data_IF_200682317029
#
_entry.id   IF_200682317029
#
_cell.length_a   1.000
_cell.length_b   1.000
_cell.length_c   1.000
_cell.angle_alpha   90.00
_cell.angle_beta   90.00
_cell.angle_gamma   90.00
#
_symmetry.space_group_name_H-M   'P 1'
#
loop_
_entity.id
_entity.type
_entity.pdbx_description
1 polymer ?
#
# COMPACT_ATOMS: atom_id res chain seq x y z
N UNK A 1 -14.19 23.19 -4.68
CA UNK A 1 -15.29 23.01 -4.37
C UNK A 1 -15.36 22.63 -2.59
N UNK A 2 -16.25 23.55 -1.88
CA UNK A 2 -16.40 22.87 -0.25
C UNK A 2 -17.53 22.13 -0.14
N UNK A 3 -17.65 21.14 0.59
CA UNK A 3 -18.33 19.95 0.96
C UNK A 3 -18.65 20.05 2.41
N UNK A 4 -20.05 21.01 2.57
CA UNK A 4 -20.14 21.12 4.22
C UNK A 4 -20.64 19.81 4.88
N UNK A 5 -19.97 19.93 6.16
CA UNK A 5 -19.98 18.56 6.86
C UNK A 5 -20.59 19.04 8.32
N UNK A 6 -21.63 18.26 8.68
CA UNK A 6 -22.91 18.79 9.85
C UNK A 6 -22.14 17.54 10.73
N UNK A 7 -21.25 17.65 11.89
CA UNK A 7 -21.18 16.64 12.66
C UNK A 7 -21.82 16.33 13.39
N UNK A 8 -22.45 15.29 14.23
CA UNK A 8 -22.97 14.86 15.56
C UNK A 8 -22.13 15.02 16.35
N UNK A 9 -22.79 14.58 17.61
CA UNK A 9 -22.23 15.11 18.87
C UNK A 9 -21.25 14.08 19.04
N UNK A 10 -21.02 12.77 18.46
CA UNK A 10 -20.52 11.90 18.69
C UNK A 10 -19.24 12.06 17.53
N UNK A 11 -19.61 12.52 16.23
CA UNK A 11 -18.56 12.69 15.09
C UNK A 11 -17.41 13.58 15.77
N UNK A 12 -17.95 14.69 16.45
CA UNK A 12 -16.98 15.62 17.40
C UNK A 12 -16.48 14.99 18.02
N UNK A 13 -16.66 14.09 19.16
CA UNK A 13 -15.70 12.80 20.04
C UNK A 13 -14.63 12.54 19.07
N UNK A 14 -15.14 11.84 18.34
CA UNK A 14 -14.35 10.58 17.19
C UNK A 14 -13.37 12.76 16.95
N UNK A 15 -13.61 13.06 15.89
CA UNK A 15 -12.48 13.97 15.59
C UNK A 15 -11.31 14.40 16.24
N UNK A 16 -12.42 15.00 17.95
CA UNK A 16 -11.32 15.19 18.95
C UNK A 16 -10.27 14.34 19.66
N UNK A 17 -10.78 12.86 19.65
CA UNK A 17 -9.91 11.96 20.28
C UNK A 17 -8.88 11.78 18.91
N UNK A 18 -9.13 11.50 17.78
CA UNK A 18 -8.01 11.73 16.76
C UNK A 18 -7.32 12.74 16.37
N UNK A 19 -7.49 13.60 17.00
CA UNK A 19 -6.85 15.16 16.55
C UNK A 19 -5.24 15.28 16.74
N UNK A 20 -4.28 15.24 16.04
CA UNK A 20 -2.89 15.52 16.68
C UNK A 20 -2.67 17.44 16.70
N UNK A 21 -1.28 17.09 17.44
CA UNK A 21 -1.10 18.70 17.56
C UNK A 21 -0.87 19.43 16.20
N UNK A 22 -1.48 20.64 16.24
CA UNK A 22 -1.12 21.56 14.67
C UNK A 22 -2.20 21.06 13.75
N UNK A 23 -3.06 19.86 13.69
CA UNK A 23 -4.11 19.31 12.92
C UNK A 23 -5.46 20.41 12.75
N UNK A 24 -5.93 20.37 12.06
CA UNK A 24 -7.51 20.95 12.31
C UNK A 24 -8.54 20.00 11.37
N UNK A 25 -9.64 19.88 12.02
CA UNK A 25 -10.83 19.17 11.44
C UNK A 25 -10.70 18.79 10.64
N UNK A 26 -10.16 19.45 9.25
CA UNK A 26 -10.50 19.07 8.07
C UNK A 26 -9.10 18.31 7.49
N UNK A 27 -8.33 18.22 8.21
CA UNK A 27 -6.90 16.65 8.49
C UNK A 27 -6.90 15.87 8.84
N UNK A 28 -8.08 15.54 10.01
CA UNK A 28 -8.28 14.56 10.50
C UNK A 28 -9.41 13.65 9.69
N UNK A 29 -10.41 14.25 9.81
CA UNK A 29 -11.44 13.85 8.23
C UNK A 29 -10.10 13.43 6.83
N UNK A 30 -9.54 14.28 6.45
CA UNK A 30 -9.26 13.59 5.18
C UNK A 30 -7.90 12.57 5.24
N UNK A 31 -7.55 12.03 6.65
CA UNK A 31 -6.43 11.05 7.62
C UNK A 31 -7.28 9.64 7.69
N UNK A 32 -8.83 10.29 8.13
CA UNK A 32 -9.56 9.16 7.89
C UNK A 32 -10.54 8.82 7.04
N UNK A 33 -10.84 9.36 5.48
CA UNK A 33 -11.14 9.28 4.47
C UNK A 33 -9.63 7.91 3.76
N UNK A 34 -8.37 8.63 4.27
CA UNK A 34 -7.40 8.24 3.07
C UNK A 34 -7.02 6.14 4.15
N UNK A 35 -7.68 6.23 5.56
CA UNK A 35 -7.53 4.66 6.32
C UNK A 35 -8.86 4.24 5.68
N UNK A 36 -10.00 4.54 5.49
CA UNK A 36 -11.38 3.79 4.73
C UNK A 36 -10.59 3.36 3.13
N UNK A 37 -9.88 4.01 2.56
CA UNK A 37 -9.04 3.77 1.24
C UNK A 37 -8.33 2.77 1.31
N UNK A 38 -7.51 2.69 2.50
CA UNK A 38 -7.06 1.73 2.96
C UNK A 38 -7.55 0.35 3.38
N UNK A 39 -8.48 0.28 4.13
CA UNK A 39 -9.31 -1.08 4.53
C UNK A 39 -10.18 -1.77 3.09
N UNK A 40 -10.56 -0.94 2.18
CA UNK A 40 -10.72 -1.29 0.96
C UNK A 40 -9.64 -2.07 0.41
N UNK A 41 -9.02 -1.39 -0.24
CA UNK A 41 -7.75 -2.18 -0.10
C UNK A 41 -7.07 -3.72 0.24
N UNK A 42 -7.01 -3.47 1.48
CA UNK A 42 -6.85 -4.59 2.33
C UNK A 42 -7.64 -5.51 1.86
N UNK A 43 -9.19 -5.43 1.87
CA UNK A 43 -10.04 -6.21 1.74
C UNK A 43 -9.86 -7.01 0.04
N UNK A 44 -9.25 -6.14 -0.81
CA UNK A 44 -10.03 -6.55 -2.12
C UNK A 44 -8.43 -7.50 -2.21
N UNK A 45 -7.19 -7.07 -1.51
CA UNK A 45 -5.92 -7.60 -1.35
C UNK A 45 -6.20 -9.09 -0.79
N UNK A 46 -7.00 -9.15 0.72
CA UNK A 46 -7.25 -10.91 0.71
C UNK A 46 -7.94 -11.63 -0.30
N UNK A 47 -8.77 -11.08 -0.85
CA UNK A 47 -10.34 -11.18 -1.79
C UNK A 47 -9.20 -12.31 -3.22
N UNK A 48 -7.47 -11.63 -3.53
CA UNK A 48 -7.26 -11.64 -4.44
C UNK A 48 -6.01 -13.19 -4.08
N UNK A 49 -5.91 -12.70 -2.86
CA UNK A 49 -4.83 -13.74 -2.50
C UNK A 49 -5.82 -15.16 -2.50
N UNK A 50 -6.70 -15.01 -1.50
CA UNK A 50 -7.42 -15.96 -1.95
C UNK A 50 -7.72 -17.12 -3.30
N UNK A 51 -8.32 -15.79 -4.56
CA UNK A 51 -8.27 -15.97 -5.50
C UNK A 51 -7.26 -17.11 -6.24
N UNK A 52 -6.06 -16.32 -5.96
CA UNK A 52 -4.33 -16.70 -6.36
C UNK A 52 -4.09 -17.92 -5.50
N UNK A 53 -4.52 -18.28 -4.40
CA UNK A 53 -4.08 -18.76 -3.73
C UNK A 53 -3.40 -20.36 -4.11
N UNK A 54 -4.20 -20.94 -5.21
CA UNK A 54 -4.03 -22.25 -6.40
C UNK A 54 -3.85 -21.97 -7.27
N UNK A 55 -3.27 -20.44 -7.77
CA UNK A 55 -2.11 -20.82 -9.23
C UNK A 55 -0.71 -21.25 -8.90
N UNK A 56 -0.34 -21.96 -9.79
CA UNK A 56 0.65 -23.03 -9.74
C UNK A 56 1.26 -22.08 -11.19
N UNK A 57 2.38 -21.06 -10.12
CA UNK A 57 3.21 -20.45 -10.99
C UNK A 57 4.79 -21.04 -11.38
N UNK A 58 4.95 -22.49 -11.11
CA UNK A 58 6.06 -23.50 -11.29
C UNK A 58 6.88 -23.32 -12.47
N UNK A 59 5.87 -23.69 -13.09
CA UNK A 59 5.84 -23.95 -14.77
C UNK A 59 6.30 -22.67 -15.58
N UNK A 60 5.71 -21.55 -15.23
CA UNK A 60 6.13 -19.99 -15.72
C UNK A 60 7.48 -19.59 -15.48
N UNK A 61 8.29 -18.87 -16.18
CA UNK A 61 9.92 -18.47 -16.45
C UNK A 61 9.18 -17.53 -15.51
N UNK A 62 10.20 -17.13 -15.18
CA UNK A 62 10.32 -16.03 -13.69
C UNK A 62 10.77 -14.87 -14.87
N UNK A 63 10.64 -13.81 -14.63
CA UNK A 63 10.58 -12.03 -15.69
C UNK A 63 11.87 -11.55 -15.19
N UNK A 64 12.75 -12.24 -14.64
CA UNK A 64 14.02 -11.70 -14.13
C UNK A 64 14.87 -13.16 -13.70
N UNK A 65 16.07 -12.65 -14.52
CA UNK A 65 17.24 -13.88 -14.10
C UNK A 65 18.08 -12.97 -13.43
N UNK A 66 19.00 -14.04 -13.28
CA UNK A 66 20.60 -14.03 -12.18
C UNK A 66 21.55 -13.91 -13.44
N UNK A 67 22.01 -12.79 -13.68
CA UNK A 67 23.47 -12.51 -14.27
C UNK A 67 24.82 -13.46 -13.70
N UNK A 68 26.09 -13.52 -13.89
CA UNK A 68 27.02 -13.85 -13.85
C UNK A 68 28.08 -13.30 -12.38
N UNK A 69 27.42 -12.40 -12.28
CA UNK A 69 27.82 -11.40 -11.16
C UNK A 69 26.77 -11.78 -9.84
N UNK A 70 25.98 -12.65 -10.32
CA UNK A 70 24.73 -12.48 -9.35
C UNK A 70 23.89 -11.28 -9.10
N UNK A 71 24.01 -10.10 -9.88
CA UNK A 71 22.84 -8.84 -9.97
C UNK A 71 21.48 -9.50 -11.03
N UNK A 72 20.46 -9.03 -10.37
CA UNK A 72 19.24 -9.56 -11.13
C UNK A 72 19.15 -8.09 -12.41
N UNK A 73 18.76 -8.79 -13.44
CA UNK A 73 18.40 -8.47 -14.71
C UNK A 73 16.58 -8.86 -15.00
N UNK A 74 16.11 -8.11 -15.40
CA UNK A 74 14.34 -7.65 -15.34
C UNK A 74 14.45 -8.30 -16.99
N UNK A 75 13.75 -9.42 -17.56
CA UNK A 75 13.76 -10.06 -18.98
C UNK A 75 13.26 -9.15 -19.84
N UNK A 76 13.74 -8.56 -21.22
CA UNK A 76 12.97 -7.66 -21.44
C UNK A 76 13.34 -6.11 -21.26
N UNK A 77 13.92 -5.88 -20.30
CA UNK A 77 14.21 -4.65 -20.35
C UNK A 77 15.95 -4.00 -20.08
N UNK A 78 16.28 -2.84 -20.19
CA UNK A 78 17.90 -2.64 -19.25
C UNK A 78 17.61 -2.47 -17.92
N UNK A 79 16.46 -3.00 -17.20
CA UNK A 79 16.88 -2.88 -15.78
C UNK A 79 17.38 -3.56 -15.34
N UNK A 80 18.69 -3.28 -14.18
CA UNK A 80 19.47 -3.97 -13.27
C UNK A 80 19.35 -3.54 -11.84
N UNK A 81 18.98 -4.63 -11.16
CA UNK A 81 19.48 -4.62 -9.64
C UNK A 81 20.65 -5.34 -9.09
N UNK A 82 21.80 -4.12 -8.61
CA UNK A 82 23.07 -4.72 -8.61
C UNK A 82 22.64 -5.78 -7.20
N UNK A 83 23.38 -7.06 -6.98
CA UNK A 83 22.97 -7.16 -5.51
C UNK A 83 23.78 -6.31 -4.32
N UNK A 84 22.55 -6.21 -3.09
CA UNK A 84 23.27 -6.20 -1.95
C UNK A 84 24.39 -6.43 -1.32
N UNK A 85 25.67 -5.61 -1.51
CA UNK A 85 26.49 -5.82 -0.73
C UNK A 85 26.58 -5.84 0.78
N UNK A 86 26.52 -6.89 1.55
CA UNK A 86 26.39 -6.25 3.05
C UNK A 86 27.36 -6.69 3.58
N UNK A 87 27.52 -4.92 3.70
CA UNK A 87 28.62 -4.48 4.52
C UNK A 87 28.23 -4.89 6.05
N UNK A 88 29.06 -5.90 6.00
CA UNK A 88 29.74 -6.34 7.71
C UNK A 88 30.66 -5.63 8.27
#
# INVERSE_FOLDING_TARGET
>A
MAIGFRPTDDDERIIQSFKREGENTSDVIRRGLRSLERLAWEEQARADMAKLALEDLSDEPDEWEYDESGDIRVVGSDVVVPRREDHR
#
